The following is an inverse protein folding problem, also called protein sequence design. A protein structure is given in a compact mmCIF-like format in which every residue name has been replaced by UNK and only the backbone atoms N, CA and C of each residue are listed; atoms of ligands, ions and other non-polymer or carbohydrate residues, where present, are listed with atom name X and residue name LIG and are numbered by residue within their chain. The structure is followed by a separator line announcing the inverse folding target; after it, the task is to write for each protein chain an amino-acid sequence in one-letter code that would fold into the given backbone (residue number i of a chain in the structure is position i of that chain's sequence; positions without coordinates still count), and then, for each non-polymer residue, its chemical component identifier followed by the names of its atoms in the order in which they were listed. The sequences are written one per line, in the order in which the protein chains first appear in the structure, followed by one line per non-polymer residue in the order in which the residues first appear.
data_IF_520112464449
#
_entry.id   IF_520112464449
#
_cell.length_a   1.000
_cell.length_b   1.000
_cell.length_c   1.000
_cell.angle_alpha   90.00
_cell.angle_beta   90.00
_cell.angle_gamma   90.00
#
_symmetry.space_group_name_H-M   'P 1'
#
loop_
_entity.id
_entity.type
_entity.pdbx_description
1 polymer ?
#
# COMPACT_ATOMS: atom_id res chain seq x y z
N UNK A 1 11.63 -12.30 26.42
CA UNK A 1 12.71 -12.84 26.21
C UNK A 1 13.32 -11.76 24.92
N UNK A 2 12.79 -11.65 24.03
CA UNK A 2 12.81 -10.99 22.60
C UNK A 2 13.79 -10.24 22.71
N UNK A 3 13.32 -8.74 23.79
CA UNK A 3 14.12 -7.83 23.73
C UNK A 3 15.64 -7.59 23.60
N UNK A 4 15.59 -8.41 24.99
CA UNK A 4 17.42 -9.00 25.49
C UNK A 4 18.09 -9.65 24.09
N UNK A 5 18.10 -10.51 22.64
CA UNK A 5 18.82 -10.57 22.15
C UNK A 5 18.61 -9.19 21.02
N UNK A 6 17.94 -8.91 20.58
CA UNK A 6 18.54 -7.21 20.10
C UNK A 6 19.16 -6.52 20.47
N UNK A 7 19.37 -6.18 21.84
CA UNK A 7 20.45 -5.42 22.57
C UNK A 7 22.06 -6.48 22.77
N UNK A 8 21.72 -7.56 22.98
CA UNK A 8 23.04 -8.52 22.75
C UNK A 8 23.61 -8.03 21.37
N UNK A 9 23.37 -8.29 19.98
CA UNK A 9 23.78 -8.34 18.90
C UNK A 9 24.29 -6.95 18.86
N UNK A 10 23.74 -6.01 18.94
CA UNK A 10 24.22 -4.27 18.92
C UNK A 10 25.69 -4.13 19.77
N UNK A 11 25.64 -4.85 20.88
CA UNK A 11 26.31 -4.87 21.97
C UNK A 11 27.97 -6.00 21.05
N UNK A 12 27.27 -6.61 20.23
CA UNK A 12 28.96 -7.31 19.61
C UNK A 12 29.67 -6.68 18.55
N UNK A 13 28.68 -5.95 17.51
CA UNK A 13 28.86 -4.93 16.58
C UNK A 13 29.83 -4.01 16.80
N UNK A 14 29.34 -3.42 18.10
CA UNK A 14 30.45 -2.50 18.67
C UNK A 14 31.40 -2.94 19.04
N UNK A 15 31.64 -3.77 19.92
CA UNK A 15 32.78 -4.14 20.65
C UNK A 15 33.95 -4.80 18.98
N UNK A 16 33.42 -5.12 18.10
CA UNK A 16 34.78 -5.75 16.89
C UNK A 16 34.65 -4.20 16.16
N UNK A 17 33.99 -3.24 16.16
CA UNK A 17 34.63 -2.20 15.70
C UNK A 17 35.33 -1.45 16.32
N UNK A 18 35.51 -1.37 17.85
CA UNK A 18 36.47 -0.76 18.51
C UNK A 18 37.46 -1.44 18.36
N UNK A 19 37.84 -2.82 18.30
CA UNK A 19 38.89 -3.49 18.08
C UNK A 19 39.63 -3.33 16.73
N UNK A 20 39.01 -3.31 15.69
CA UNK A 20 39.45 -2.38 14.38
C UNK A 20 39.73 -1.27 14.49
N UNK A 21 39.25 -0.67 15.17
CA UNK A 21 39.60 1.38 15.70
C UNK A 21 41.30 1.20 16.21
N UNK A 22 41.39 0.63 17.34
CA UNK A 22 42.83 0.38 18.14
C UNK A 22 43.95 0.10 17.40
N UNK A 23 43.76 -0.75 16.32
CA UNK A 23 45.11 -1.14 15.38
C UNK A 23 45.36 -0.37 14.32
N UNK A 24 44.18 0.68 14.07
CA UNK A 24 44.46 1.94 12.40
C UNK A 24 44.73 2.91 13.32
N UNK A 25 44.65 3.37 15.25
CA UNK A 25 44.99 4.81 15.45
C UNK A 25 46.34 4.92 15.45
N UNK A 26 47.31 3.99 15.20
CA UNK A 26 48.70 3.38 15.77
C UNK A 26 49.78 4.32 14.89
N UNK A 27 49.44 4.84 13.64
CA UNK A 27 50.12 5.32 12.17
C UNK A 27 49.89 6.68 11.49
N UNK A 28 48.77 7.54 12.11
CA UNK A 28 48.24 8.92 11.15
C UNK A 28 48.39 9.94 12.54
N UNK A 29 49.67 10.58 12.94
CA UNK A 29 49.49 11.47 13.61
C UNK A 29 49.70 12.67 12.41
N UNK A 30 48.91 13.92 12.14
CA UNK A 30 49.33 15.06 10.99
C UNK A 30 48.89 15.16 9.74
N UNK A 31 47.22 15.46 9.57
CA UNK A 31 47.31 16.69 8.88
C UNK A 31 45.88 16.75 8.58
N UNK A 32 45.40 18.25 9.08
CA UNK A 32 43.77 18.89 8.40
C UNK A 32 42.56 18.26 8.37
N UNK A 33 41.92 18.54 9.16
CA UNK A 33 40.55 18.17 9.50
C UNK A 33 39.85 18.91 8.13
N UNK A 34 39.67 18.16 6.98
CA UNK A 34 38.83 17.88 5.48
C UNK A 34 37.85 17.17 6.30
N UNK A 35 36.49 17.39 6.65
CA UNK A 35 35.34 16.76 7.39
C UNK A 35 34.86 16.51 5.97
N UNK A 36 35.22 15.37 5.66
CA UNK A 36 34.83 14.66 4.37
C UNK A 36 33.60 14.25 4.82
N UNK A 37 32.49 14.45 3.72
CA UNK A 37 30.66 13.99 4.11
C UNK A 37 30.76 12.83 3.65
N UNK A 38 30.01 11.45 4.53
CA UNK A 38 29.15 10.45 3.84
C UNK A 38 29.22 10.24 2.56
N UNK A 39 28.59 11.62 1.84
CA UNK A 39 27.96 11.69 0.28
C UNK A 39 29.48 11.65 -0.65
N UNK A 40 30.45 12.36 0.02
CA UNK A 40 31.61 12.18 -1.03
C UNK A 40 32.19 10.70 -1.03
N UNK A 41 32.24 10.21 0.53
CA UNK A 41 33.19 8.78 0.58
C UNK A 41 31.66 7.28 -0.47
N UNK A 42 31.09 8.27 -0.58
CA UNK A 42 29.30 7.30 -1.42
C UNK A 42 30.09 7.52 -2.87
N UNK A 43 30.53 9.30 -3.04
CA UNK A 43 31.12 9.20 -4.68
C UNK A 43 31.89 8.45 -4.83
N UNK A 44 33.40 7.86 -4.04
CA UNK A 44 34.27 7.40 -4.15
C UNK A 44 34.16 5.91 -4.17
N UNK A 45 33.33 5.46 -3.43
CA UNK A 45 32.57 3.82 -3.51
C UNK A 45 32.14 3.45 -5.03
N UNK A 46 31.43 4.84 -5.24
CA UNK A 46 30.72 4.33 -6.52
C UNK A 46 31.57 4.48 -8.03
N UNK A 47 32.39 5.43 -8.15
CA UNK A 47 33.42 5.73 -8.86
C UNK A 47 34.36 4.77 -9.11
N UNK A 48 34.63 3.45 -8.05
CA UNK A 48 35.81 2.51 -7.67
C UNK A 48 35.15 1.36 -8.01
N UNK A 49 33.71 1.14 -8.25
CA UNK A 49 33.17 -0.41 -8.15
C UNK A 49 33.29 -1.03 -9.46
N UNK A 50 32.99 0.48 -10.60
CA UNK A 50 32.99 -0.61 -11.96
C UNK A 50 34.16 -1.02 -12.43
N UNK A 51 35.58 -0.39 -11.35
CA UNK A 51 36.77 -1.15 -11.83
C UNK A 51 37.12 -1.97 -10.93
N UNK A 52 36.63 -2.18 -9.39
CA UNK A 52 37.21 -3.41 -8.45
C UNK A 52 36.00 -4.43 -9.14
N UNK A 53 35.08 -4.21 -9.43
CA UNK A 53 34.02 -5.77 -10.73
C UNK A 53 35.05 -6.16 -11.44
N UNK A 54 36.01 -5.50 -12.09
CA UNK A 54 37.04 -5.84 -13.12
C UNK A 54 38.10 -6.70 -12.81
N UNK A 55 38.51 -6.26 -11.30
CA UNK A 55 39.80 -6.66 -10.76
C UNK A 55 40.76 -5.46 -11.42
N UNK A 56 40.89 -4.17 -11.68
CA UNK A 56 41.29 -3.12 -12.29
C UNK A 56 42.06 -2.28 -11.35
N UNK A 57 41.86 -2.34 -10.16
CA UNK A 57 42.11 -1.19 -9.10
C UNK A 57 43.30 -2.00 -8.64
N UNK A 58 44.20 -0.36 -8.63
CA UNK A 58 45.65 -0.18 -8.03
C UNK A 58 45.40 -0.05 -6.30
N UNK A 59 46.58 -0.38 -6.25
CA UNK A 59 47.28 -0.61 -4.58
C UNK A 59 46.29 1.07 -3.76
N UNK A 60 46.29 2.10 -4.89
CA UNK A 60 45.66 3.12 -4.10
C UNK A 60 44.23 3.86 -4.01
N UNK A 61 44.09 3.07 -5.06
CA UNK A 61 42.56 2.60 -5.45
C UNK A 61 41.91 1.91 -4.40
N UNK A 62 42.60 0.73 -4.39
CA UNK A 62 42.03 0.00 -3.44
C UNK A 62 41.79 0.37 -1.88
N UNK A 63 42.80 1.02 -1.17
CA UNK A 63 43.12 1.85 -0.14
C UNK A 63 41.55 2.90 0.25
N UNK A 64 41.80 3.89 -0.95
CA UNK A 64 40.71 4.43 -1.11
C UNK A 64 39.62 3.43 -0.72
N UNK A 65 39.08 2.75 -1.46
CA UNK A 65 37.68 2.05 -1.77
C UNK A 65 37.51 1.57 -0.79
N UNK A 66 38.57 1.23 0.33
CA UNK A 66 38.39 0.08 1.77
C UNK A 66 38.15 1.39 2.91
N UNK A 67 39.18 2.47 2.93
CA UNK A 67 38.68 3.76 3.62
C UNK A 67 37.62 4.27 3.26
N UNK A 68 37.47 4.62 2.32
CA UNK A 68 35.58 5.62 2.39
C UNK A 68 34.50 4.34 2.62
N UNK A 69 34.48 2.81 2.54
CA UNK A 69 33.56 2.08 2.94
C UNK A 69 33.36 2.23 4.25
N UNK A 70 34.69 1.83 5.02
CA UNK A 70 34.90 1.85 6.73
C UNK A 70 34.23 3.60 7.39
N UNK A 71 34.83 4.56 6.52
CA UNK A 71 34.31 5.50 7.47
C UNK A 71 32.90 6.06 7.19
N UNK A 72 32.24 5.90 5.73
CA UNK A 72 30.87 6.39 5.79
C UNK A 72 30.36 5.19 6.57
N UNK A 73 30.35 3.83 6.97
CA UNK A 73 29.75 3.22 7.86
C UNK A 73 29.53 3.54 8.97
N UNK A 74 31.37 3.95 9.95
CA UNK A 74 30.98 4.23 10.87
C UNK A 74 30.36 5.39 11.49
N UNK A 75 30.23 6.72 10.18
CA UNK A 75 29.72 7.50 10.77
C UNK A 75 27.82 7.50 10.95
N UNK A 76 27.78 6.67 10.10
CA UNK A 76 26.24 6.02 9.61
C UNK A 76 25.56 5.68 10.71
N UNK A 77 26.62 4.54 11.91
CA UNK A 77 26.71 3.71 13.01
C UNK A 77 26.84 4.67 14.14
N UNK A 78 27.44 5.53 13.98
CA UNK A 78 27.55 6.61 15.03
C UNK A 78 26.24 7.49 15.38
N UNK A 79 25.92 8.06 14.30
CA UNK A 79 24.96 9.17 14.08
C UNK A 79 23.17 8.30 14.54
N UNK A 80 23.38 6.63 13.84
CA UNK A 80 22.21 6.10 14.77
C UNK A 80 22.12 5.81 16.03
N UNK A 81 23.08 5.41 16.52
CA UNK A 81 23.26 5.53 17.88
C UNK A 81 23.08 6.78 18.88
N UNK A 82 23.17 8.09 17.97
CA UNK A 82 23.75 8.98 18.52
C UNK A 82 21.56 9.43 18.53
N UNK A 83 20.99 9.17 17.43
CA UNK A 83 19.67 9.39 17.35
C UNK A 83 18.98 8.66 18.27
N UNK A 84 19.21 7.52 18.46
CA UNK A 84 18.23 6.20 19.29
C UNK A 84 18.82 7.27 21.04
N UNK A 85 19.24 7.41 21.10
CA UNK A 85 20.02 8.24 22.72
C UNK A 85 18.60 9.29 22.86
N UNK A 86 18.36 10.65 21.41
CA UNK A 86 17.20 11.76 21.77
C UNK A 86 16.04 11.02 22.40
N UNK A 87 15.45 9.55 21.81
CA UNK A 87 13.84 9.11 21.87
C UNK A 87 12.96 9.80 21.51
N UNK A 88 12.90 10.58 20.17
CA UNK A 88 12.18 11.25 19.80
C UNK A 88 12.07 10.64 18.56
N UNK A 89 10.42 11.08 18.27
CA UNK A 89 9.63 9.46 17.07
C UNK A 89 10.09 10.40 15.24
N UNK A 90 10.49 11.52 15.74
CA UNK A 90 11.46 11.93 14.17
C UNK A 90 12.20 11.52 13.37
N UNK A 91 13.30 10.87 14.39
CA UNK A 91 14.49 10.52 14.30
C UNK A 91 14.28 8.72 13.38
N UNK A 92 13.36 8.13 13.60
CA UNK A 92 12.86 7.42 12.52
C UNK A 92 12.93 7.19 11.06
N UNK A 93 12.88 8.11 10.55
CA UNK A 93 12.93 8.57 9.04
C UNK A 93 14.84 8.41 8.57
N UNK A 94 15.35 9.17 9.93
CA UNK A 94 16.82 9.46 9.44
C UNK A 94 17.86 7.80 9.89
N UNK A 95 17.12 7.17 10.86
CA UNK A 95 17.78 6.09 11.04
C UNK A 95 17.44 5.07 10.06
N UNK A 96 16.11 4.97 9.27
CA UNK A 96 16.25 4.03 7.75
C UNK A 96 17.02 4.56 6.91
N UNK A 97 16.93 5.97 6.63
CA UNK A 97 18.15 6.23 5.74
C UNK A 97 19.50 5.55 5.88
N UNK A 98 19.84 6.07 7.05
CA UNK A 98 21.53 5.68 7.53
C UNK A 98 21.33 3.83 7.23
N UNK A 99 20.55 3.34 7.71
CA UNK A 99 20.97 1.49 7.39
C UNK A 99 20.54 1.40 6.11
N UNK A 100 19.84 2.05 5.11
CA UNK A 100 19.98 1.57 3.98
C UNK A 100 20.98 1.82 3.06
N UNK A 101 21.54 3.13 3.38
CA UNK A 101 22.90 3.50 3.00
C UNK A 101 24.18 2.61 3.79
N UNK A 102 23.83 1.82 4.67
CA UNK A 102 24.96 0.68 5.20
C UNK A 102 24.62 -0.33 4.27
N UNK A 103 23.09 -0.95 4.16
CA UNK A 103 22.80 -2.14 3.10
C UNK A 103 23.40 -1.81 1.83
N UNK A 104 22.86 -0.70 1.36
CA UNK A 104 23.27 -0.44 -0.10
C UNK A 104 24.60 -0.71 -0.53
N UNK A 105 25.60 0.28 0.83
CA UNK A 105 27.33 -0.13 0.27
C UNK A 105 27.68 -1.48 0.49
N UNK A 106 27.32 -2.15 1.39
CA UNK A 106 27.26 -3.81 1.49
C UNK A 106 27.25 -4.41 0.12
N UNK A 107 25.82 -4.36 -0.54
CA UNK A 107 24.96 -5.13 -1.48
C UNK A 107 26.29 -4.42 -2.78
N UNK A 108 26.82 -3.02 -2.50
CA UNK A 108 28.02 -3.10 -3.65
C UNK A 108 29.09 -3.61 -3.48
N UNK A 109 29.62 -3.93 -2.39
CA UNK A 109 30.62 -4.45 -1.98
C UNK A 109 30.83 -6.08 -2.47
N UNK A 110 29.74 -6.54 -1.47
CA UNK A 110 29.54 -8.20 -1.54
C UNK A 110 29.76 -9.14 -2.76
N UNK A 111 29.16 -8.05 -4.13
CA UNK A 111 29.40 -8.52 -5.74
C UNK A 111 30.90 -8.52 -6.01
N UNK A 112 31.96 -8.05 -5.25
CA UNK A 112 33.19 -8.11 -5.55
C UNK A 112 34.00 -9.12 -5.79
N UNK A 113 35.36 -9.51 -6.45
CA UNK A 113 35.99 -10.68 -6.41
C UNK A 113 36.42 -11.07 -4.89
N UNK A 114 36.28 -11.87 -4.64
CA UNK A 114 36.92 -12.50 -2.98
C UNK A 114 38.03 -11.92 -2.62
N UNK A 115 39.37 -11.94 -3.37
CA UNK A 115 40.72 -11.31 -3.46
C UNK A 115 40.25 -9.52 -2.62
N UNK A 116 39.32 -8.81 -3.26
CA UNK A 116 39.16 -7.43 -2.58
C UNK A 116 38.64 -7.23 -1.56
N UNK A 117 37.41 -8.39 -1.62
CA UNK A 117 36.55 -8.21 0.12
C UNK A 117 37.41 -8.53 1.17
N UNK A 118 38.28 -9.61 1.21
CA UNK A 118 39.19 -10.75 1.86
C UNK A 118 40.43 -8.76 2.18
N UNK A 119 40.62 -8.37 1.62
CA UNK A 119 41.57 -7.38 1.39
C UNK A 119 41.24 -6.12 2.34
N UNK A 120 39.83 -5.67 1.89
CA UNK A 120 38.93 -4.86 2.92
C UNK A 120 38.57 -5.25 4.63
N UNK A 121 38.72 -6.70 4.53
CA UNK A 121 37.74 -7.19 5.94
C UNK A 121 36.88 -7.01 5.86
N UNK A 122 35.81 -7.37 4.60
CA UNK A 122 34.36 -7.28 4.09
C UNK A 122 33.62 -8.11 5.01
N UNK A 123 32.40 -8.40 5.71
CA UNK A 123 31.89 -8.99 6.46
C UNK A 123 30.44 -8.43 6.10
N UNK A 124 29.48 -9.42 5.41
CA UNK A 124 27.88 -9.39 5.04
C UNK A 124 27.12 -9.10 6.74
N UNK A 125 26.84 -8.43 6.70
CA UNK A 125 25.95 -7.93 8.16
C UNK A 125 24.31 -8.25 7.85
N UNK A 126 23.56 -9.29 8.36
CA UNK A 126 22.17 -9.22 8.06
C UNK A 126 21.11 -8.28 8.96
N UNK A 127 21.03 -7.35 8.22
CA UNK A 127 19.93 -5.87 8.32
C UNK A 127 18.64 -5.85 8.09
N UNK A 128 18.07 -6.95 7.44
CA UNK A 128 16.78 -7.04 7.24
C UNK A 128 15.96 -7.10 8.54
N UNK A 129 16.31 -7.29 9.91
CA UNK A 129 15.04 -7.13 10.51
C UNK A 129 15.49 -5.24 11.09
N UNK A 130 16.69 -4.63 10.93
CA UNK A 130 16.84 -3.57 11.14
C UNK A 130 16.22 -3.03 10.01
N UNK A 131 15.79 -2.89 8.70
CA UNK A 131 15.38 -2.26 7.82
C UNK A 131 14.27 -2.19 8.05
N UNK A 132 13.69 -3.39 8.53
CA UNK A 132 12.40 -3.44 8.17
C UNK A 132 11.54 -3.09 9.67
N UNK A 133 12.23 -3.05 11.26
CA UNK A 133 12.03 -2.58 11.89
C UNK A 133 12.11 -0.25 11.94
N UNK A 134 12.78 -0.21 11.03
CA UNK A 134 12.85 1.49 10.88
C UNK A 134 11.80 1.82 10.01
N UNK A 135 12.03 0.91 9.19
CA UNK A 135 10.90 1.31 7.98
C UNK A 135 9.23 1.49 8.45
N UNK A 136 8.97 0.70 9.19
CA UNK A 136 7.83 0.32 10.05
C UNK A 136 7.67 1.89 11.60
N UNK A 137 8.70 1.94 12.22
CA UNK A 137 8.39 3.16 12.84
C UNK A 137 8.38 4.67 12.00
N UNK A 138 9.43 4.47 10.86
CA UNK A 138 9.27 5.47 10.03
C UNK A 138 7.65 6.08 9.19
N UNK A 139 7.51 4.71 8.81
CA UNK A 139 5.91 5.17 8.28
C UNK A 139 4.71 4.97 9.36
N UNK A 140 4.97 4.93 10.32
CA UNK A 140 4.05 5.23 11.64
C UNK A 140 4.03 6.85 12.24
N UNK A 141 5.55 7.25 11.97
CA UNK A 141 5.24 8.41 12.96
C UNK A 141 5.43 9.20 11.46
N UNK A 142 5.57 8.95 10.22
CA UNK A 142 4.59 9.88 9.38
C UNK A 142 3.48 10.18 8.93
N UNK A 143 2.77 8.91 9.27
CA UNK A 143 1.51 9.08 9.22
C UNK A 143 0.73 9.50 10.01
N UNK A 144 1.42 9.40 11.31
CA UNK A 144 0.75 10.20 13.01
C UNK A 144 0.97 11.36 12.51
N UNK A 145 1.71 11.72 12.10
CA UNK A 145 2.39 13.53 12.27
C UNK A 145 1.39 14.05 11.25
N UNK A 146 1.25 13.58 9.87
CA UNK A 146 0.62 13.95 8.54
C UNK A 146 -1.16 13.79 9.66
N UNK A 147 -1.74 13.15 10.05
CA UNK A 147 -2.55 12.95 10.47
C UNK A 147 -2.85 14.56 11.82
N UNK A 148 -2.04 14.36 12.08
CA UNK A 148 -2.28 15.89 13.33
C UNK A 148 -2.06 17.23 12.72
N UNK A 149 -1.15 17.51 11.47
CA UNK A 149 -1.33 18.16 11.10
C UNK A 149 -2.21 18.87 10.28
N UNK A 150 -3.31 17.98 9.15
CA UNK A 150 -4.27 17.72 8.84
C UNK A 150 -5.26 18.15 9.72
N UNK A 151 -5.47 18.29 10.98
CA UNK A 151 -6.58 18.65 11.72
C UNK A 151 -6.73 19.98 11.91
N UNK A 152 -5.42 20.56 11.43
CA UNK A 152 -5.30 22.07 11.56
C UNK A 152 -4.88 22.54 9.95
N UNK A 153 -6.01 22.63 8.98
CA UNK A 153 -5.17 22.91 7.79
C UNK A 153 -5.13 24.49 7.50
N UNK A 154 -3.79 24.68 6.77
CA UNK A 154 -3.24 25.74 6.26
C UNK A 154 -2.21 25.19 5.37
N UNK A 155 -1.61 26.26 4.51
CA UNK A 155 -0.43 26.00 3.43
C UNK A 155 1.01 25.82 4.37
N UNK A 156 1.34 25.78 5.49
CA UNK A 156 2.84 25.44 5.99
C UNK A 156 2.13 23.61 6.07
N UNK A 157 1.25 23.60 7.10
CA UNK A 157 0.82 22.76 7.34
C UNK A 157 0.33 21.81 6.04
N UNK A 158 0.29 22.05 4.92
CA UNK A 158 -0.52 21.10 3.89
C UNK A 158 1.22 21.03 3.35
N UNK A 159 2.16 22.00 3.27
CA UNK A 159 3.38 21.81 2.36
C UNK A 159 4.40 20.80 3.47
N UNK A 160 3.97 20.73 4.71
CA UNK A 160 4.62 19.84 5.48
C UNK A 160 4.39 18.14 5.26
N UNK A 161 2.61 18.39 5.44
CA UNK A 161 2.22 17.04 4.84
C UNK A 161 2.70 16.37 3.26
N UNK A 162 2.74 17.35 2.52
CA UNK A 162 3.22 17.40 0.87
C UNK A 162 4.72 16.33 1.16
N UNK A 163 5.42 16.73 2.12
CA UNK A 163 6.97 16.29 2.03
C UNK A 163 7.05 15.21 2.61
N UNK A 164 6.38 15.17 3.75
CA UNK A 164 6.25 13.73 4.26
C UNK A 164 5.34 12.86 3.75
N UNK A 165 4.57 13.12 2.72
CA UNK A 165 4.13 11.70 1.62
C UNK A 165 5.00 11.29 0.55
N UNK A 166 6.21 12.64 0.16
CA UNK A 166 6.91 12.17 -0.91
C UNK A 166 8.27 11.39 0.32
N UNK A 167 8.52 11.66 1.53
CA UNK A 167 9.26 10.44 2.21
C UNK A 167 8.39 9.40 2.40
N UNK A 168 7.46 9.05 2.93
CA UNK A 168 6.93 8.09 2.65
C UNK A 168 7.20 6.79 1.27
N UNK A 169 7.04 7.76 0.22
CA UNK A 169 6.94 7.00 -1.01
C UNK A 169 8.57 6.46 -1.18
N UNK A 170 9.45 7.23 -0.97
CA UNK A 170 10.69 6.46 -0.69
C UNK A 170 11.17 5.51 0.11
N UNK A 171 10.77 5.54 1.26
CA UNK A 171 10.71 4.61 2.39
C UNK A 171 9.72 3.53 1.80
N UNK A 172 8.46 3.81 1.55
CA UNK A 172 7.89 2.61 1.52
C UNK A 172 6.68 2.46 0.35
N UNK A 173 7.02 3.13 -0.97
CA UNK A 173 6.33 2.57 -2.01
C UNK A 173 5.32 2.28 -2.39
N UNK A 174 4.64 0.99 -1.53
CA UNK A 174 3.60 0.16 -1.55
C UNK A 174 2.72 0.06 -0.13
N UNK A 175 2.78 1.56 0.57
CA UNK A 175 2.46 1.91 1.67
C UNK A 175 0.53 1.71 1.11
N UNK A 176 -0.17 1.15 1.87
CA UNK A 176 -1.38 1.64 1.60
C UNK A 176 -2.03 3.49 2.26
N UNK A 177 -1.19 3.62 3.48
CA UNK A 177 -1.43 4.82 3.74
C UNK A 177 -1.05 6.11 2.86
N UNK A 178 -0.56 5.95 1.53
CA UNK A 178 0.35 6.66 0.12
C UNK A 178 -1.17 7.39 0.09
N UNK A 179 -2.10 6.59 -0.76
CA UNK A 179 -3.56 6.95 -1.18
C UNK A 179 -4.04 7.61 -0.36
N UNK A 180 -4.32 7.11 1.19
CA UNK A 180 -5.20 7.92 2.54
C UNK A 180 -4.74 9.04 2.40
N UNK A 181 -3.38 9.98 2.69
CA UNK A 181 -2.75 10.70 2.84
C UNK A 181 -3.37 11.79 1.59
N UNK A 182 -2.79 10.85 0.67
CA UNK A 182 -2.82 11.57 -0.79
C UNK A 182 -4.38 12.37 -1.19
N UNK A 183 -5.65 11.34 -0.96
CA UNK A 183 -7.09 11.86 -0.70
C UNK A 183 -6.90 12.68 0.44
N UNK A 184 -6.17 12.62 1.88
CA UNK A 184 -7.00 13.88 2.65
C UNK A 184 -6.07 15.32 2.20
N UNK A 185 -4.99 15.55 1.86
CA UNK A 185 -4.49 16.63 0.76
C UNK A 185 -5.39 16.91 0.14
N UNK A 186 -6.45 16.31 -0.75
CA UNK A 186 -7.03 16.88 -2.25
C UNK A 186 -8.31 17.16 -1.28
N UNK A 187 -9.04 16.75 -0.58
CA UNK A 187 -10.31 16.78 0.03
C UNK A 187 -10.47 17.88 1.21
N UNK A 188 -9.65 17.74 2.31
CA UNK A 188 -9.30 18.44 3.56
C UNK A 188 -9.10 20.08 2.94
N UNK A 189 -8.57 20.51 2.37
CA UNK A 189 -8.14 21.69 1.88
C UNK A 189 -9.58 22.38 1.11
N UNK A 190 -10.30 21.67 0.34
CA UNK A 190 -11.57 22.01 -0.58
C UNK A 190 -12.84 22.61 0.92
N UNK A 191 -13.46 23.57 0.19
CA UNK A 191 -14.77 24.33 0.62
C UNK A 191 -15.93 23.48 0.20
N UNK A 192 -15.88 23.44 -1.19
CA UNK A 192 -16.82 23.10 -1.49
C UNK A 192 -17.07 22.24 -2.71
N UNK A 193 -17.93 20.78 -2.39
CA UNK A 193 -17.37 19.85 -3.26
C UNK A 193 -18.25 19.42 -3.78
N UNK A 194 -18.54 18.86 -5.16
CA UNK A 194 -19.57 18.75 -5.98
C UNK A 194 -19.56 16.87 -6.37
N UNK A 195 -20.24 16.29 -6.14
CA UNK A 195 -20.63 14.58 -6.22
C UNK A 195 -21.11 14.30 -7.62
N UNK A 196 -20.59 13.57 -8.47
CA UNK A 196 -21.30 13.05 -9.71
C UNK A 196 -20.77 11.85 -10.20
N UNK A 197 -21.97 11.26 -10.87
CA UNK A 197 -21.99 10.21 -11.46
C UNK A 197 -21.78 10.48 -12.86
N UNK A 198 -21.30 10.64 -14.12
CA UNK A 198 -21.00 10.48 -15.29
C UNK A 198 -21.19 8.76 -16.08
N UNK A 199 -21.69 8.87 -16.93
CA UNK A 199 -21.99 7.64 -17.69
C UNK A 199 -21.92 8.29 -19.50
N UNK A 200 -21.22 7.54 -19.91
CA UNK A 200 -21.85 7.53 -21.50
C UNK A 200 -22.89 7.69 -22.15
N UNK A 201 -23.59 8.60 -22.94
CA UNK A 201 -24.88 8.44 -23.40
C UNK A 201 -25.62 6.83 -23.97
N UNK A 202 -24.69 6.09 -24.49
CA UNK A 202 -25.19 4.52 -24.79
C UNK A 202 -25.25 3.54 -23.55
N UNK A 203 -25.01 3.91 -22.32
CA UNK A 203 -25.27 3.02 -21.42
C UNK A 203 -26.05 3.80 -20.67
N UNK A 204 -27.38 2.90 -20.58
CA UNK A 204 -28.67 3.10 -20.15
C UNK A 204 -28.50 2.13 -18.89
N UNK A 205 -28.45 3.11 -17.92
CA UNK A 205 -29.20 2.25 -16.43
C UNK A 205 -30.48 2.58 -15.71
N UNK A 206 -31.02 1.74 -15.08
CA UNK A 206 -32.23 2.04 -14.08
C UNK A 206 -32.20 3.52 -13.94
N UNK A 207 -33.68 3.70 -13.45
CA UNK A 207 -33.76 5.51 -13.30
C UNK A 207 -33.32 5.45 -12.33
N UNK A 208 -33.05 5.28 -11.43
CA UNK A 208 -33.30 5.24 -9.90
C UNK A 208 -31.96 4.98 -9.75
N UNK A 209 -30.89 4.45 -10.49
CA UNK A 209 -29.81 4.12 -9.81
C UNK A 209 -28.41 4.95 -9.24
N UNK A 210 -28.72 6.15 -9.97
CA UNK A 210 -27.29 7.15 -9.15
C UNK A 210 -27.89 7.81 -7.99
N UNK A 211 -29.52 7.39 -7.53
CA UNK A 211 -29.77 7.92 -6.58
C UNK A 211 -29.50 7.18 -5.60
N UNK A 212 -29.98 5.65 -6.42
CA UNK A 212 -28.97 4.59 -5.00
C UNK A 212 -27.94 4.43 -5.05
N UNK A 213 -26.52 5.23 -5.93
CA UNK A 213 -25.68 4.71 -5.78
C UNK A 213 -25.02 6.29 -4.73
N UNK A 214 -26.04 7.55 -4.72
CA UNK A 214 -25.45 8.49 -4.28
C UNK A 214 -26.68 9.13 -2.73
N UNK A 215 -26.72 7.30 -2.59
CA UNK A 215 -27.70 7.52 -1.05
C UNK A 215 -27.20 7.68 -0.16
N UNK A 216 -26.37 8.87 0.36
CA UNK A 216 -25.43 9.11 1.52
C UNK A 216 -26.33 9.31 2.69
N UNK A 217 -26.36 9.29 4.24
CA UNK A 217 -26.70 9.59 5.56
C UNK A 217 -26.35 11.08 5.73
N UNK A 218 -25.25 11.85 5.40
CA UNK A 218 -24.83 13.35 5.21
C UNK A 218 -24.44 13.28 4.30
N UNK A 219 -24.10 14.61 3.47
CA UNK A 219 -23.63 15.07 2.70
C UNK A 219 -22.19 15.62 2.83
N UNK A 220 -21.10 14.67 3.95
CA UNK A 220 -19.75 15.33 4.29
C UNK A 220 -19.07 14.22 3.36
N UNK A 221 -17.81 14.42 3.43
CA UNK A 221 -16.38 13.34 3.34
C UNK A 221 -15.42 13.83 4.41
N UNK A 222 -15.40 13.52 5.10
CA UNK A 222 -14.30 13.64 6.64
C UNK A 222 -14.73 14.87 6.87
N UNK A 223 -15.91 15.55 6.98
CA UNK A 223 -16.41 16.68 7.34
C UNK A 223 -16.57 17.81 6.29
N UNK A 224 -16.20 17.86 5.45
CA UNK A 224 -16.05 18.79 4.18
C UNK A 224 -17.49 18.54 4.21
N UNK A 225 -18.15 19.38 3.22
CA UNK A 225 -19.78 19.12 2.60
C UNK A 225 -19.45 19.00 1.41
N UNK A 226 -20.33 18.04 0.93
CA UNK A 226 -20.92 18.22 -0.67
C UNK A 226 -22.22 18.71 -1.25
N UNK A 227 -22.73 18.38 -2.68
CA UNK A 227 -23.78 18.40 -3.27
C UNK A 227 -23.29 17.62 -3.98
N UNK A 228 -24.38 16.81 -4.46
CA UNK A 228 -25.12 15.46 -5.52
C UNK A 228 -25.34 16.43 -6.30
N UNK A 229 -26.23 17.56 -6.70
CA UNK A 229 -26.84 18.72 -7.34
C UNK A 229 -26.02 19.61 -7.64
N UNK A 230 -25.56 20.01 -8.54
CA UNK A 230 -24.96 21.53 -8.76
C UNK A 230 -25.85 22.60 -8.71
N UNK A 231 -25.27 23.91 -7.57
CA UNK A 231 -26.33 25.36 -7.70
C UNK A 231 -25.73 25.87 -8.01
N UNK A 232 -26.70 27.01 -8.84
CA UNK A 232 -25.90 28.37 -9.96
C UNK A 232 -25.74 29.25 -8.83
N UNK A 233 -25.63 29.44 -8.05
CA UNK A 233 -24.91 30.38 -7.15
C UNK A 233 -23.62 29.47 -6.09
N UNK A 234 -23.26 28.73 -6.37
CA UNK A 234 -22.09 27.92 -5.50
C UNK A 234 -20.64 27.54 -6.86
N UNK A 235 -19.75 28.27 -5.95
CA UNK A 235 -18.48 27.70 -6.72
C UNK A 235 -17.73 26.57 -5.88
N UNK A 236 -17.32 25.54 -6.88
CA UNK A 236 -16.89 24.27 -6.38
C UNK A 236 -15.51 24.42 -6.59
N UNK A 237 -14.76 24.20 -5.48
CA UNK A 237 -13.19 23.88 -5.87
C UNK A 237 -13.04 22.50 -6.17
N UNK A 238 -13.53 21.38 -5.74
CA UNK A 238 -12.83 20.25 -6.04
C UNK A 238 -14.58 19.22 -7.17
N UNK A 239 -14.45 18.46 -7.92
CA UNK A 239 -15.81 17.46 -8.56
C UNK A 239 -14.33 16.34 -7.93
N UNK A 240 -15.91 15.27 -7.43
CA UNK A 240 -15.53 13.84 -7.36
C UNK A 240 -16.60 13.36 -8.31
N UNK A 241 -15.68 12.60 -9.78
CA UNK A 241 -16.52 11.98 -10.71
C UNK A 241 -16.25 10.63 -10.63
N UNK A 242 -18.00 10.10 -10.92
CA UNK A 242 -17.67 8.57 -10.95
C UNK A 242 -18.11 8.33 -12.10
N UNK A 243 -17.21 7.92 -12.72
CA UNK A 243 -16.97 7.59 -14.36
C UNK A 243 -17.37 6.28 -14.46
N UNK A 244 -18.35 5.93 -14.58
CA UNK A 244 -19.00 4.58 -15.71
C UNK A 244 -18.31 4.51 -16.70
N UNK A 245 -17.37 3.84 -17.51
CA UNK A 245 -17.17 3.97 -18.39
C UNK A 245 -17.96 2.24 -19.11
N UNK A 246 -17.73 1.29 -18.50
CA UNK A 246 -18.83 -0.11 -18.91
C UNK A 246 -19.49 -0.64 -18.26
N UNK A 247 -20.88 -1.64 -18.39
CA UNK A 247 -21.34 -2.66 -18.25
C UNK A 247 -21.33 -4.09 -18.54
N UNK A 248 -21.53 -4.62 -18.35
CA UNK A 248 -21.61 -6.31 -18.54
C UNK A 248 -22.54 -6.97 -17.25
N UNK A 249 -23.54 -7.83 -18.18
CA UNK A 249 -24.01 -8.74 -17.42
C UNK A 249 -23.73 -10.63 -18.53
N UNK A 250 -23.35 -11.29 -17.10
CA UNK A 250 -23.58 -12.40 -17.99
C UNK A 250 -24.56 -13.14 -18.44
N UNK A 251 -24.53 -14.31 -19.27
CA UNK A 251 -25.29 -15.06 -19.50
C UNK A 251 -25.75 -15.57 -17.74
N UNK A 252 -27.20 -16.00 -18.27
CA UNK A 252 -27.68 -17.17 -17.08
C UNK A 252 -27.47 -18.67 -17.12
N UNK A 253 -26.91 -19.23 -16.42
CA UNK A 253 -26.34 -20.60 -16.29
C UNK A 253 -26.77 -20.92 -15.04
N UNK A 254 -27.20 -22.25 -14.74
CA UNK A 254 -27.34 -23.23 -14.23
C UNK A 254 -26.53 -24.13 -14.35
N UNK A 255 -25.54 -24.75 -13.18
CA UNK A 255 -24.89 -25.49 -13.40
C UNK A 255 -25.28 -26.55 -12.59
N UNK A 256 -25.35 -27.92 -12.85
CA UNK A 256 -25.90 -29.36 -12.42
C UNK A 256 -25.05 -30.08 -12.40
N UNK A 257 -25.28 -30.85 -10.93
CA UNK A 257 -23.96 -32.04 -10.71
C UNK A 257 -24.91 -33.09 -10.03
N UNK A 258 -25.27 -34.06 -10.39
CA UNK A 258 -25.70 -35.51 -10.02
C UNK A 258 -25.02 -36.42 -9.18
N UNK A 259 -25.74 -36.72 -8.63
CA UNK A 259 -24.76 -38.11 -7.39
C UNK A 259 -25.84 -38.60 -7.04
N UNK A 260 -25.41 -40.22 -5.89
CA UNK A 260 -26.71 -40.83 -5.33
C UNK A 260 -26.22 -40.65 -3.83
N UNK A 261 -27.44 -40.52 -3.00
CA UNK A 261 -27.61 -40.43 -1.78
C UNK A 261 -27.96 -42.30 -1.38
N UNK A 262 -27.68 -42.35 -0.27
CA UNK A 262 -27.80 -43.70 0.15
C UNK A 262 -28.09 -43.52 1.85
N UNK A 263 -29.34 -44.31 2.77
CA UNK A 263 -29.46 -44.08 3.66
C UNK A 263 -30.35 -45.62 4.00
N UNK A 264 -30.10 -46.33 4.89
CA UNK A 264 -30.80 -47.76 5.70
C UNK A 264 -31.67 -48.35 4.13
N UNK A 265 -30.51 -48.68 3.38
CA UNK A 265 -30.69 -49.18 2.60
C UNK A 265 -31.38 -48.63 0.90
N UNK A 266 -32.29 -47.49 1.02
CA UNK A 266 -32.54 -47.12 0.15
C UNK A 266 -31.86 -45.82 -0.59
N UNK A 267 -31.95 -45.53 -2.23
CA UNK A 267 -31.23 -45.09 -3.11
C UNK A 267 -32.09 -43.83 -3.72
N UNK A 268 -31.34 -42.89 -3.38
CA UNK A 268 -32.36 -41.81 -4.27
C UNK A 268 -30.85 -41.16 -4.89
N UNK A 269 -31.51 -40.65 -6.29
CA UNK A 269 -30.36 -39.94 -7.07
C UNK A 269 -30.97 -38.25 -6.81
N UNK A 270 -30.05 -37.37 -6.72
CA UNK A 270 -29.62 -36.35 -6.54
C UNK A 270 -29.55 -35.29 -7.41
N UNK A 271 -30.28 -34.14 -8.00
CA UNK A 271 -29.61 -33.93 -8.88
C UNK A 271 -29.42 -31.84 -8.17
N UNK A 272 -28.69 -31.47 -7.99
CA UNK A 272 -28.00 -30.19 -7.51
C UNK A 272 -28.04 -29.26 -8.49
N UNK A 273 -28.18 -28.31 -8.17
CA UNK A 273 -28.70 -26.91 -9.41
C UNK A 273 -28.44 -25.78 -8.66
N UNK A 274 -27.00 -24.91 -8.66
CA UNK A 274 -26.65 -23.89 -8.84
C UNK A 274 -27.18 -22.69 -9.93
N UNK A 275 -27.54 -21.90 -9.93
CA UNK A 275 -28.16 -20.73 -10.29
C UNK A 275 -27.04 -19.46 -10.55
N UNK A 276 -26.55 -18.61 -11.10
CA UNK A 276 -25.67 -17.77 -11.23
C UNK A 276 -25.64 -16.69 -12.18
N UNK A 277 -26.04 -15.26 -11.74
CA UNK A 277 -25.93 -14.26 -12.96
C UNK A 277 -25.31 -13.42 -12.50
N UNK A 278 -24.46 -12.57 -13.15
CA UNK A 278 -23.56 -11.21 -12.57
C UNK A 278 -23.50 -10.32 -13.29
N UNK A 279 -24.14 -9.29 -12.66
CA UNK A 279 -23.62 -7.80 -13.33
C UNK A 279 -22.37 -6.82 -12.66
N UNK A 280 -21.72 -6.22 -13.55
CA UNK A 280 -20.70 -5.43 -13.55
C UNK A 280 -20.35 -4.57 -14.13
N UNK A 281 -19.91 -3.45 -13.38
CA UNK A 281 -19.64 -2.13 -14.10
C UNK A 281 -18.20 -1.84 -14.09
N UNK A 282 -17.54 -0.84 -14.48
CA UNK A 282 -16.14 -0.83 -14.75
C UNK A 282 -15.93 0.88 -14.75
N UNK A 283 -15.09 1.43 -14.15
CA UNK A 283 -15.07 2.92 -14.38
C UNK A 283 -13.83 3.26 -13.54
N UNK A 284 -13.86 4.63 -12.70
CA UNK A 284 -12.71 5.47 -11.87
C UNK A 284 -13.99 6.58 -11.88
N UNK A 285 -12.71 6.66 -10.32
CA UNK A 285 -12.96 7.61 -9.36
C UNK A 285 -12.27 9.04 -9.58
N UNK A 286 -12.50 10.33 -10.00
CA UNK A 286 -11.83 10.90 -10.68
C UNK A 286 -12.01 12.25 -9.64
N UNK A 287 -10.89 12.57 -8.99
CA UNK A 287 -10.86 14.06 -8.14
C UNK A 287 -9.80 15.22 -9.22
N UNK A 288 -11.16 16.20 -9.52
CA UNK A 288 -11.07 17.06 -10.31
C UNK A 288 -10.93 18.39 -9.55
N UNK A 289 -9.51 18.96 -10.03
CA UNK A 289 -9.74 20.72 -9.89
C UNK A 289 -10.70 21.36 -10.24
N UNK A 290 -11.70 21.58 -10.00
CA UNK A 290 -12.75 22.61 -11.00
C UNK A 290 -12.40 24.12 -11.27
N UNK A 291 -11.13 24.58 -10.88
CA UNK A 291 -10.95 26.10 -11.52
C UNK A 291 -10.06 25.81 -12.28
N UNK A 292 -8.93 24.35 -12.68
CA UNK A 292 -7.89 24.55 -13.16
C UNK A 292 -8.32 23.32 -14.38
N UNK A 293 -9.19 22.55 -14.33
CA UNK A 293 -10.23 21.93 -14.92
C UNK A 293 -9.13 20.59 -15.01
N UNK A 294 -8.25 20.07 -13.97
CA UNK A 294 -7.37 19.48 -13.98
C UNK A 294 -7.41 18.55 -12.74
N UNK A 295 -7.47 16.66 -13.26
CA UNK A 295 -6.89 15.83 -12.78
C UNK A 295 -6.28 15.65 -11.81
N UNK A 296 -6.44 15.45 -10.49
CA UNK A 296 -5.81 15.72 -9.44
C UNK A 296 -5.30 14.03 -8.96
N UNK A 297 -6.59 13.28 -9.49
CA UNK A 297 -6.03 11.46 -8.86
C UNK A 297 -7.42 11.16 -9.77
N UNK A 298 -7.46 9.86 -10.49
CA UNK A 298 -8.13 9.12 -10.89
C UNK A 298 -7.79 7.58 -10.41
N UNK A 299 -8.71 6.84 -9.57
CA UNK A 299 -8.56 5.41 -9.28
C UNK A 299 -9.52 4.48 -10.07
N UNK A 300 -9.19 3.26 -10.70
CA UNK A 300 -10.07 2.51 -11.83
C UNK A 300 -10.95 2.01 -10.23
N UNK A 301 -12.07 1.34 -11.01
CA UNK A 301 -12.75 0.41 -9.79
C UNK A 301 -13.47 -0.65 -10.50
N UNK A 302 -13.76 -1.93 -10.24
CA UNK A 302 -14.87 -2.91 -10.72
C UNK A 302 -15.57 -2.86 -9.84
N UNK A 303 -16.94 -3.18 -9.87
CA UNK A 303 -17.91 -3.65 -8.94
C UNK A 303 -19.04 -4.36 -9.51
N UNK A 304 -19.55 -5.92 -8.97
CA UNK A 304 -19.96 -6.78 -9.51
C UNK A 304 -21.12 -7.32 -8.53
N UNK A 305 -21.80 -7.60 -8.85
CA UNK A 305 -22.98 -7.80 -8.23
C UNK A 305 -23.62 -9.15 -8.64
N UNK A 306 -23.38 -10.43 -7.90
CA UNK A 306 -23.66 -11.75 -8.40
C UNK A 306 -25.34 -12.73 -7.76
N UNK A 307 -26.34 -12.66 -8.35
CA UNK A 307 -27.19 -14.06 -8.16
C UNK A 307 -26.23 -14.94 -7.94
N UNK A 308 -26.48 -15.74 -7.03
CA UNK A 308 -26.31 -17.10 -6.97
C UNK A 308 -27.59 -17.87 -5.92
N UNK A 309 -27.52 -19.07 -6.81
CA UNK A 309 -29.03 -19.32 -6.10
C UNK A 309 -29.24 -21.24 -6.32
N UNK A 310 -29.23 -21.63 -5.10
CA UNK A 310 -29.21 -23.18 -4.55
C UNK A 310 -29.99 -24.05 -4.57
N UNK A 311 -30.49 -24.66 -5.20
CA UNK A 311 -31.66 -26.04 -4.78
C UNK A 311 -31.35 -27.37 -5.54
N UNK A 312 -32.09 -28.37 -4.89
CA UNK A 312 -31.72 -29.70 -5.26
C UNK A 312 -33.29 -30.40 -5.82
N UNK A 313 -33.23 -31.24 -7.10
CA UNK A 313 -34.44 -32.32 -7.30
C UNK A 313 -34.03 -33.58 -7.28
N UNK A 314 -34.84 -34.49 -6.36
CA UNK A 314 -34.71 -35.65 -6.78
C UNK A 314 -35.31 -36.64 -7.00
N UNK A 315 -35.05 -37.76 -7.91
CA UNK A 315 -35.20 -39.25 -8.72
C UNK A 315 -35.35 -40.06 -7.15
N UNK A 316 -36.32 -40.63 -6.63
CA UNK A 316 -36.45 -41.67 -5.50
C UNK A 316 -36.91 -41.30 -3.93
N UNK A 317 -36.73 -41.50 -3.44
CA UNK A 317 -37.29 -41.48 -2.15
C UNK A 317 -36.99 -40.73 -0.96
N UNK A 318 -37.54 -39.35 -0.41
CA UNK A 318 -36.98 -38.26 0.14
C UNK A 318 -36.30 -38.45 1.21
N UNK A 319 -36.50 -39.46 1.71
CA UNK A 319 -35.68 -40.65 3.40
C UNK A 319 -34.58 -41.08 2.89
N UNK A 320 -34.42 -40.97 1.95
CA UNK A 320 -32.53 -41.57 1.85
C UNK A 320 -32.18 -40.47 1.20
N UNK A 321 -32.24 -39.01 1.83
CA UNK A 321 -31.25 -37.70 1.48
C UNK A 321 -30.89 -37.58 2.60
N UNK A 322 -29.55 -37.05 2.87
CA UNK A 322 -28.75 -35.66 3.69
C UNK A 322 -30.02 -34.75 4.13
N UNK A 323 -29.44 -34.54 5.27
CA UNK A 323 -30.17 -32.83 5.96
C UNK A 323 -29.67 -31.99 5.10
N UNK A 324 -29.17 -31.68 4.31
CA UNK A 324 -28.11 -30.94 3.58
C UNK A 324 -28.76 -31.11 2.27
N UNK A 325 -29.27 -32.12 1.48
CA UNK A 325 -30.04 -32.31 0.52
C UNK A 325 -31.52 -31.97 0.57
N UNK A 326 -31.98 -32.40 1.63
CA UNK A 326 -33.28 -31.73 2.41
C UNK A 326 -33.73 -30.44 2.51
N UNK A 327 -32.97 -30.00 2.79
CA UNK A 327 -32.60 -28.07 3.00
C UNK A 327 -32.38 -27.82 1.88
N UNK A 328 -31.99 -28.59 0.61
CA UNK A 328 -32.15 -27.67 -0.54
C UNK A 328 -33.52 -28.21 -1.43
N UNK A 329 -33.95 -29.06 -1.30
CA UNK A 329 -35.20 -29.55 -1.64
C UNK A 329 -36.41 -28.76 -1.44
N UNK A 330 -36.25 -27.99 0.01
CA UNK A 330 -37.61 -26.93 0.52
C UNK A 330 -37.56 -25.63 0.23
N UNK A 331 -36.05 -25.57 -0.66
CA UNK A 331 -36.18 -24.40 -1.16
C UNK A 331 -37.18 -23.89 -2.47
N UNK A 332 -38.08 -23.41 -3.19
CA UNK A 332 -39.22 -23.08 -4.09
C UNK A 332 -37.90 -22.57 -5.29
N UNK A 333 -38.28 -23.52 -6.53
CA UNK A 333 -37.26 -22.47 -7.86
C UNK A 333 -37.92 -21.30 -7.93
N UNK A 334 -36.95 -20.93 -8.16
CA UNK A 334 -36.61 -18.77 -8.15
C UNK A 334 -36.58 -18.89 -9.80
N UNK A 335 -37.41 -17.61 -10.40
CA UNK A 335 -36.53 -16.96 -11.36
C UNK A 335 -35.08 -16.03 -11.49
N UNK A 336 -34.44 -16.13 -12.34
CA UNK A 336 -33.56 -15.29 -12.53
C UNK A 336 -34.11 -14.03 -12.29
N UNK A 337 -32.74 -13.18 -11.60
CA UNK A 337 -33.42 -11.75 -11.11
C UNK A 337 -33.32 -11.18 -13.04
N UNK A 338 -33.87 -9.72 -13.21
CA UNK A 338 -33.65 -8.88 -14.46
C UNK A 338 -32.37 -8.27 -14.38
N UNK A 339 -31.80 -7.73 -15.21
CA UNK A 339 -30.52 -7.08 -15.12
C UNK A 339 -30.28 -5.63 -14.41
N UNK A 340 -31.83 -4.97 -14.38
CA UNK A 340 -32.00 -3.69 -14.13
C UNK A 340 -32.09 -4.43 -12.79
N UNK A 341 -32.73 -5.02 -12.17
CA UNK A 341 -32.46 -5.68 -10.23
C UNK A 341 -30.80 -5.88 -10.27
N UNK A 342 -29.87 -6.34 -11.08
CA UNK A 342 -28.79 -6.58 -10.31
C UNK A 342 -27.95 -5.06 -10.76
N UNK A 343 -28.41 -4.34 -11.49
CA UNK A 343 -27.85 -2.83 -11.56
C UNK A 343 -28.25 -2.38 -10.22
N UNK A 344 -29.40 -2.60 -9.94
CA UNK A 344 -29.48 -1.73 -8.62
C UNK A 344 -28.87 -1.99 -7.30
N UNK A 345 -28.29 -3.14 -7.35
CA UNK A 345 -27.55 -3.70 -6.32
C UNK A 345 -26.28 -3.44 -6.28
N UNK A 346 -25.68 -3.35 -7.95
CA UNK A 346 -24.63 -2.82 -7.94
C UNK A 346 -24.15 -1.79 -7.19
N UNK A 347 -25.48 -1.05 -7.81
CA UNK A 347 -25.44 0.66 -7.31
C UNK A 347 -25.22 0.80 -5.63
N UNK A 348 -25.85 0.02 -5.21
CA UNK A 348 -26.14 0.08 -3.69
C UNK A 348 -24.42 -0.32 -3.12
N UNK A 349 -24.01 -1.75 -3.76
CA UNK A 349 -22.96 -1.81 -3.74
C UNK A 349 -21.40 -0.68 -3.50
N UNK A 350 -22.11 0.18 -4.72
CA UNK A 350 -21.02 1.77 -5.39
C UNK A 350 -21.45 2.54 -4.37
N UNK A 351 -22.44 2.41 -3.92
CA UNK A 351 -22.58 3.94 -2.41
C UNK A 351 -21.63 2.89 -1.17
N UNK A 352 -21.98 1.68 -0.67
CA UNK A 352 -21.55 0.84 0.10
C UNK A 352 -20.00 1.10 0.67
N UNK A 353 -18.90 1.23 -1.21
CA UNK A 353 -17.71 1.36 -1.07
C UNK A 353 -17.12 3.14 -0.79
N UNK A 354 -18.49 3.56 -1.32
CA UNK A 354 -17.95 4.93 -1.23
C UNK A 354 -18.08 5.47 0.02
N UNK A 355 -18.94 5.15 1.07
CA UNK A 355 -19.26 5.52 2.12
C UNK A 355 -18.41 4.95 2.98
N UNK A 356 -17.62 3.56 2.88
CA UNK A 356 -16.84 2.84 3.71
C UNK A 356 -15.25 3.74 3.25
N UNK A 357 -14.68 4.11 2.05
CA UNK A 357 -13.76 4.92 2.20
C UNK A 357 -13.77 6.35 2.52
N UNK A 358 -14.91 7.27 2.34
CA UNK A 358 -15.33 8.64 2.08
C UNK A 358 -15.94 9.03 3.38
N UNK A 359 -16.99 8.58 4.00
CA UNK A 359 -17.66 8.77 5.39
C UNK A 359 -17.20 7.95 6.54
N UNK A 360 -15.76 7.74 6.57
CA UNK A 360 -15.79 7.27 8.04
C UNK A 360 -15.05 8.01 8.84
N UNK A 361 -15.95 8.03 10.11
CA UNK A 361 -16.15 8.88 11.13
C UNK A 361 -14.40 8.75 12.38
#
# INVERSE_FOLDING_TARGET
MKTLKSIVLFLIISLNYNIVAQTASQEHTTNADVNVTTEELDKNIDKLIPKAKKNKLNEKQLVLLTNSYHEANQADHQRIMELKKSGQPDIWIEIYHRIDNINTRQNKIAVLPDNIKSTMNFRLLDLDNEIRNSKEKAELYICAKSNLLLKNINDENLEEVESLLSELYKINPQSNNIDDLRLKLIILPSKQILFRIATPTELYFPENFAQLALDFDDNTIWGVPFDIVPHDNKDYDLMIRIMIEKKTVSPERVNTATFEERKDGKVVKVTDKTMTKTATIFGQIEFIDVEKEKILLSTPFDIASTFAYHYAEIDGERDACSSQTLELLDRKVIDFPSDEALFKDVARKLNDIIKSHYQKK
#
